data_IF_812225098753
#
_entry.id   IF_812225098753
#
_cell.length_a   1.000
_cell.length_b   1.000
_cell.length_c   1.000
_cell.angle_alpha   90.00
_cell.angle_beta   90.00
_cell.angle_gamma   90.00
#
_symmetry.space_group_name_H-M   'P 1'
#
loop_
_entity.id
_entity.type
_entity.pdbx_description
1 polymer ?
#
# COMPACT_ATOMS: atom_id res chain seq x y z
N UNK A 1 -52.05 29.11 7.32
CA UNK A 1 -50.97 28.11 8.48
C UNK A 1 -50.37 26.80 8.09
N UNK A 2 -51.16 25.79 6.73
CA UNK A 2 -50.60 24.97 6.17
C UNK A 2 -49.56 25.24 4.94
N UNK A 3 -49.64 26.12 4.28
CA UNK A 3 -48.39 26.60 3.24
C UNK A 3 -46.93 27.01 4.02
N UNK A 4 -46.92 27.59 5.49
CA UNK A 4 -45.83 28.09 5.72
C UNK A 4 -45.07 26.43 7.02
N UNK A 5 -45.84 25.70 7.46
CA UNK A 5 -45.39 23.77 7.37
C UNK A 5 -44.74 23.62 6.91
N UNK A 6 -45.44 23.38 4.94
CA UNK A 6 -44.76 23.02 3.58
C UNK A 6 -43.68 23.37 3.66
N UNK A 7 -43.22 24.71 3.57
CA UNK A 7 -42.06 25.38 3.14
C UNK A 7 -41.15 25.21 4.17
N UNK A 8 -41.52 25.36 5.74
CA UNK A 8 -40.23 24.61 6.81
C UNK A 8 -39.97 23.11 6.34
N UNK A 9 -40.96 22.57 6.30
CA UNK A 9 -39.98 20.79 6.06
C UNK A 9 -39.60 20.86 4.28
N UNK A 10 -40.09 20.95 3.41
CA UNK A 10 -39.15 21.59 2.16
C UNK A 10 -37.61 21.77 2.58
N UNK A 11 -37.74 23.00 3.25
CA UNK A 11 -36.61 23.61 3.18
C UNK A 11 -35.33 22.76 4.16
N UNK A 12 -36.07 22.36 5.18
CA UNK A 12 -35.18 21.05 6.24
C UNK A 12 -34.80 20.06 5.04
N UNK A 13 -35.69 19.49 4.53
CA UNK A 13 -35.53 18.17 3.89
C UNK A 13 -33.89 19.12 2.58
N UNK A 14 -34.34 19.74 2.15
CA UNK A 14 -33.38 20.60 1.23
C UNK A 14 -31.70 20.63 2.10
N UNK A 15 -31.92 21.22 3.08
CA UNK A 15 -30.59 21.33 4.00
C UNK A 15 -30.45 19.61 3.85
N UNK A 16 -30.88 19.04 5.29
CA UNK A 16 -30.20 17.68 5.29
C UNK A 16 -29.64 16.96 4.04
N UNK A 17 -30.20 17.48 2.76
CA UNK A 17 -29.64 16.66 1.47
C UNK A 17 -28.74 17.08 0.73
N UNK A 18 -28.85 18.52 1.40
CA UNK A 18 -27.34 19.01 0.71
C UNK A 18 -26.29 18.52 1.78
N UNK A 19 -26.63 18.59 3.05
CA UNK A 19 -25.44 18.40 3.70
C UNK A 19 -25.00 16.94 3.51
N UNK A 20 -25.91 15.88 3.23
CA UNK A 20 -25.92 14.60 2.96
C UNK A 20 -24.75 14.57 1.55
N UNK A 21 -24.56 15.41 0.92
CA UNK A 21 -23.63 15.81 -0.38
C UNK A 21 -22.54 16.36 -0.45
N UNK A 22 -22.11 16.96 1.01
CA UNK A 22 -20.88 17.23 1.31
C UNK A 22 -19.93 15.53 1.91
N UNK A 23 -19.46 14.71 0.91
CA UNK A 23 -18.75 14.26 0.63
C UNK A 23 -17.15 14.69 0.43
N UNK A 24 -16.31 14.37 1.29
CA UNK A 24 -14.97 14.55 1.16
C UNK A 24 -14.33 13.47 0.85
N UNK A 25 -13.45 13.25 -0.25
CA UNK A 25 -12.72 12.52 -0.81
C UNK A 25 -11.43 12.07 0.15
N UNK A 26 -11.12 11.01 0.84
CA UNK A 26 -9.64 10.90 1.52
C UNK A 26 -8.83 9.87 0.62
N UNK A 27 -7.90 10.53 0.42
CA UNK A 27 -6.67 9.78 -0.59
C UNK A 27 -6.13 9.25 0.55
N UNK A 28 -6.05 7.83 0.82
CA UNK A 28 -5.14 7.03 1.77
C UNK A 28 -3.78 6.37 0.40
N UNK A 29 -2.46 6.81 1.34
CA UNK A 29 -1.79 5.90 0.31
C UNK A 29 -1.23 5.18 1.49
N UNK A 30 -0.32 3.92 0.27
CA UNK A 30 0.13 2.35 1.26
C UNK A 30 1.62 2.66 0.96
N UNK A 31 2.32 1.93 1.26
CA UNK A 31 3.64 1.29 0.83
C UNK A 31 3.46 -0.39 0.75
N UNK A 32 3.64 -0.82 -0.05
CA UNK A 32 3.06 -2.30 -0.47
C UNK A 32 4.37 -2.78 -0.67
N UNK A 33 4.49 -4.41 -0.03
CA UNK A 33 5.15 -5.45 -0.48
C UNK A 33 4.36 -6.60 -0.89
N UNK A 34 4.16 -6.91 -2.50
CA UNK A 34 3.42 -7.91 -3.38
C UNK A 34 4.26 -9.18 -3.71
N UNK A 35 3.80 -9.74 -3.53
CA UNK A 35 4.82 -11.17 -3.80
C UNK A 35 3.67 -11.73 -5.29
N UNK A 36 4.54 -12.25 -5.97
CA UNK A 36 4.03 -13.14 -7.03
C UNK A 36 3.22 -14.50 -6.61
N UNK A 37 3.62 -15.07 -5.58
CA UNK A 37 2.72 -16.32 -5.04
C UNK A 37 2.96 -15.87 -3.16
N UNK A 38 2.13 -15.88 -2.33
CA UNK A 38 1.78 -15.94 -1.15
C UNK A 38 1.64 -17.47 -0.45
N UNK A 39 1.58 -18.55 -1.39
CA UNK A 39 1.79 -19.66 -0.68
C UNK A 39 2.35 -20.74 -2.05
N UNK A 40 4.06 -21.13 -1.44
CA UNK A 40 4.79 -21.95 -2.67
C UNK A 40 4.78 -23.03 -2.46
N UNK A 41 4.16 -24.31 -3.10
CA UNK A 41 4.27 -25.96 -2.67
C UNK A 41 5.07 -26.52 -3.07
N UNK A 42 5.21 -27.40 -2.92
CA UNK A 42 6.36 -28.61 -4.06
C UNK A 42 6.49 -28.54 -5.10
N UNK A 43 5.29 -28.48 -5.50
CA UNK A 43 5.76 -28.19 -7.16
C UNK A 43 5.27 -27.10 -7.98
N UNK A 44 5.29 -25.72 -7.28
CA UNK A 44 5.78 -24.38 -7.81
C UNK A 44 6.60 -23.96 -8.04
N UNK A 45 6.99 -22.85 -8.75
CA UNK A 45 7.96 -21.95 -9.14
C UNK A 45 8.53 -21.52 -7.29
N UNK A 46 10.24 -22.28 -7.19
CA UNK A 46 10.69 -21.34 -6.03
C UNK A 46 10.81 -20.05 -6.25
N UNK A 47 11.18 -19.38 -7.57
CA UNK A 47 11.27 -18.26 -7.44
C UNK A 47 9.87 -17.26 -7.08
N UNK A 48 10.40 -16.32 -6.59
CA UNK A 48 9.11 -15.29 -6.43
C UNK A 48 9.86 -13.91 -6.67
N UNK A 49 8.28 -13.28 -7.39
CA UNK A 49 8.63 -11.76 -7.49
C UNK A 49 8.36 -11.14 -6.51
N UNK A 50 9.04 -10.13 -6.35
CA UNK A 50 8.64 -9.39 -5.27
C UNK A 50 8.32 -7.72 -5.67
N UNK A 51 7.42 -7.24 -5.21
CA UNK A 51 7.32 -5.86 -6.20
C UNK A 51 7.06 -4.82 -4.88
N UNK A 52 7.95 -3.72 -4.78
CA UNK A 52 7.68 -2.79 -3.65
C UNK A 52 7.29 -1.49 -4.10
N UNK A 53 6.28 -0.87 -3.68
CA UNK A 53 5.51 0.18 -4.34
C UNK A 53 4.51 0.99 -3.44
N UNK A 54 4.26 1.83 -3.55
CA UNK A 54 3.84 3.00 -2.90
C UNK A 54 2.23 3.18 -3.60
N UNK A 55 1.30 3.72 -3.67
CA UNK A 55 0.02 3.45 -4.36
C UNK A 55 -1.01 4.34 -3.34
N UNK A 56 -1.92 4.59 -4.33
CA UNK A 56 -3.55 4.89 -3.80
C UNK A 56 -4.24 3.86 -4.26
N UNK A 57 -4.81 3.08 -3.41
CA UNK A 57 -5.32 1.94 -3.66
C UNK A 57 -6.68 1.77 -4.15
N UNK A 58 -7.41 2.88 -3.55
CA UNK A 58 -9.05 3.13 -3.91
C UNK A 58 -9.24 3.38 -5.51
N UNK A 59 -7.87 4.61 -5.42
CA UNK A 59 -7.80 5.33 -7.00
C UNK A 59 -6.59 4.29 -8.23
N UNK A 60 -6.15 3.38 -8.16
CA UNK A 60 -5.27 2.78 -8.56
C UNK A 60 -4.30 3.34 -8.94
N UNK A 61 -3.91 4.41 -8.66
CA UNK A 61 -2.81 5.30 -9.16
C UNK A 61 -1.65 5.42 -8.30
N UNK A 62 -0.41 5.50 -8.31
CA UNK A 62 1.50 5.04 -7.88
C UNK A 62 1.50 6.37 -7.40
N UNK A 63 2.10 6.25 -6.48
CA UNK A 63 3.34 7.74 -5.73
C UNK A 63 4.77 7.27 -6.07
N UNK A 64 5.55 8.22 -6.41
CA UNK A 64 7.10 7.75 -6.58
C UNK A 64 7.49 7.51 -5.63
N UNK A 65 8.80 5.94 -5.22
CA UNK A 65 8.90 5.92 -3.95
C UNK A 65 10.14 5.85 -4.35
N UNK A 66 11.03 6.00 -3.40
CA UNK A 66 11.98 6.90 -3.42
C UNK A 66 12.84 5.13 -2.57
N UNK A 67 14.11 5.05 -3.20
CA UNK A 67 15.05 3.60 -2.72
C UNK A 67 15.01 3.50 -1.38
N UNK A 68 13.89 2.30 -1.01
CA UNK A 68 14.01 2.22 0.65
C UNK A 68 15.10 2.46 1.32
N UNK A 69 14.77 2.66 3.03
CA UNK A 69 15.94 2.62 3.97
C UNK A 69 16.69 1.12 4.22
N UNK A 70 15.14 0.68 4.49
CA UNK A 70 15.66 -1.35 4.44
C UNK A 70 14.38 -1.98 3.75
N UNK A 71 15.07 -3.02 3.14
CA UNK A 71 14.52 -4.17 2.67
C UNK A 71 15.09 -5.61 3.07
N UNK A 72 14.00 -6.66 3.30
CA UNK A 72 15.14 -7.75 3.40
C UNK A 72 13.73 -9.24 3.55
N UNK A 73 14.12 -9.65 4.24
CA UNK A 73 13.34 -11.31 4.31
C UNK A 73 14.15 -11.90 6.04
N UNK A 74 13.24 -12.10 6.62
CA UNK A 74 13.47 -12.61 8.08
C UNK A 74 12.87 -14.10 8.01
N UNK A 75 13.64 -15.29 8.05
CA UNK A 75 13.44 -16.82 7.49
C UNK A 75 14.04 -17.12 9.14
N UNK A 76 13.34 -18.23 9.68
CA UNK A 76 13.91 -19.00 10.94
C UNK A 76 15.06 -18.39 11.69
N UNK A 77 13.96 -16.80 12.03
CA UNK A 77 14.77 -16.22 12.90
C UNK A 77 16.23 -15.34 12.67
N UNK A 78 16.68 -15.46 11.38
CA UNK A 78 17.50 -14.76 10.12
C UNK A 78 17.18 -13.68 9.28
N UNK A 79 18.17 -12.65 9.40
CA UNK A 79 17.61 -11.30 8.71
C UNK A 79 18.35 -11.50 7.64
N UNK A 80 17.80 -11.68 6.18
CA UNK A 80 18.61 -11.16 5.09
C UNK A 80 18.48 -10.02 4.50
N UNK A 81 19.54 -9.13 4.20
CA UNK A 81 18.78 -8.06 3.49
C UNK A 81 19.24 -8.18 2.05
N UNK A 82 17.96 -7.80 1.45
CA UNK A 82 17.56 -7.49 0.06
C UNK A 82 17.67 -6.27 -0.63
N UNK A 83 18.24 -4.90 0.28
CA UNK A 83 17.99 -3.59 -0.73
C UNK A 83 19.05 -3.79 -1.79
N UNK A 84 20.14 -4.22 -2.08
CA UNK A 84 20.74 -4.22 -3.34
C UNK A 84 20.58 -5.29 -4.60
N UNK A 85 19.33 -5.83 -3.97
CA UNK A 85 19.08 -6.98 -5.21
C UNK A 85 17.74 -5.97 -5.44
N UNK A 86 17.12 -4.82 -5.05
CA UNK A 86 16.24 -3.75 -6.46
C UNK A 86 16.01 -3.64 -7.32
N UNK A 87 15.73 -3.53 -7.88
CA UNK A 87 15.94 -3.18 -9.71
C UNK A 87 14.55 -2.06 -9.70
N UNK A 88 15.18 -0.88 -10.52
CA UNK A 88 13.55 0.62 -10.46
C UNK A 88 13.18 -0.29 -11.83
N UNK A 89 11.95 0.60 -11.42
CA UNK A 89 10.68 -0.04 -12.47
C UNK A 89 10.04 0.95 -12.77
N UNK A 90 9.60 1.86 -13.50
CA UNK A 90 8.44 2.62 -13.67
C UNK A 90 7.00 2.27 -14.43
N UNK A 91 6.09 2.76 -13.37
CA UNK A 91 4.82 2.54 -13.15
C UNK A 91 4.02 3.52 -13.84
N UNK A 92 3.40 3.89 -14.16
CA UNK A 92 2.31 4.81 -14.47
C UNK A 92 3.73 6.08 -14.21
N UNK A 93 4.58 6.30 -14.91
CA UNK A 93 5.57 6.92 -14.62
C UNK A 93 6.68 7.35 -13.08
N UNK A 94 5.96 6.51 -12.05
CA UNK A 94 6.11 6.77 -10.97
C UNK A 94 7.49 5.44 -10.72
N UNK A 95 8.39 6.06 -9.59
CA UNK A 95 9.28 4.92 -9.48
C UNK A 95 8.72 3.94 -8.32
N UNK A 96 9.07 2.67 -8.82
CA UNK A 96 8.62 1.19 -7.95
C UNK A 96 9.65 0.69 -8.14
N UNK A 97 9.70 -0.36 -6.80
CA UNK A 97 10.69 -1.40 -6.92
C UNK A 97 10.69 -2.67 -7.70
N UNK A 98 11.65 -3.66 -7.84
CA UNK A 98 11.38 -5.30 -7.95
C UNK A 98 12.31 -5.88 -7.66
N UNK A 99 12.09 -7.24 -7.15
CA UNK A 99 13.33 -8.14 -7.03
C UNK A 99 12.95 -9.35 -7.22
N UNK A 100 13.65 -10.20 -7.33
CA UNK A 100 13.32 -11.79 -7.46
C UNK A 100 13.94 -12.74 -6.11
N UNK A 101 13.37 -13.45 -5.58
CA UNK A 101 14.22 -14.11 -4.49
C UNK A 101 13.62 -15.88 -4.79
N UNK A 102 14.61 -16.49 -4.69
CA UNK A 102 14.89 -18.14 -5.03
C UNK A 102 14.46 -18.38 -3.16
N UNK A 103 13.60 -18.84 -3.06
CA UNK A 103 13.37 -20.37 -1.63
C UNK A 103 14.14 -21.19 -2.74
N UNK A 104 15.07 -21.39 -1.06
CA UNK A 104 15.91 -22.43 -0.70
C UNK A 104 15.58 -23.74 0.13
N UNK A 105 15.16 -23.44 0.71
CA UNK A 105 14.14 -24.46 1.94
C UNK A 105 12.58 -24.26 2.47
N UNK A 106 11.64 -25.42 3.43
CA UNK A 106 10.63 -24.79 3.22
C UNK A 106 10.77 -23.65 5.07
N UNK A 107 10.06 -23.14 4.89
CA UNK A 107 9.89 -22.16 6.08
C UNK A 107 8.70 -21.20 6.21
N UNK A 108 8.67 -20.28 6.70
CA UNK A 108 8.09 -18.94 6.53
C UNK A 108 8.90 -17.38 6.33
N UNK A 109 8.61 -17.14 5.40
CA UNK A 109 9.50 -16.00 4.57
C UNK A 109 8.99 -14.63 5.02
N UNK A 110 9.13 -14.20 5.31
CA UNK A 110 8.47 -12.90 6.35
C UNK A 110 9.49 -11.40 5.55
N UNK A 111 8.94 -10.86 4.21
CA UNK A 111 9.32 -9.95 3.63
C UNK A 111 9.07 -8.32 4.07
N UNK A 112 9.68 -7.49 4.29
CA UNK A 112 9.97 -6.70 4.88
C UNK A 112 10.20 -5.46 4.14
N UNK A 113 9.66 -4.11 4.39
CA UNK A 113 10.33 -2.87 4.02
C UNK A 113 10.35 -1.78 4.38
N UNK A 114 10.72 -1.17 4.85
CA UNK A 114 11.11 0.26 5.67
C UNK A 114 11.48 1.52 4.29
N UNK A 115 10.02 1.82 4.17
CA UNK A 115 10.53 2.83 2.99
C UNK A 115 11.46 4.48 3.56
N UNK A 116 11.59 5.14 2.95
CA UNK A 116 12.64 6.62 3.52
C UNK A 116 10.50 7.23 3.94
N UNK A 117 11.06 8.14 4.58
CA UNK A 117 9.97 8.89 5.74
C UNK A 117 9.24 10.11 4.19
N UNK A 118 7.85 9.80 4.08
CA UNK A 118 7.31 10.48 3.63
C UNK A 118 6.50 11.64 4.06
N UNK A 119 6.37 13.01 3.49
CA UNK A 119 5.91 14.06 3.80
C UNK A 119 4.56 13.98 3.56
N UNK A 120 3.35 13.83 4.80
CA UNK A 120 1.83 13.76 4.36
C UNK A 120 1.22 15.50 4.47
N UNK A 121 1.20 16.49 2.90
CA UNK A 121 1.18 18.26 3.15
C UNK A 121 -0.18 17.59 4.47
N UNK A 122 -1.56 16.85 4.25
CA UNK A 122 -2.58 16.94 4.78
C UNK A 122 -2.67 16.83 6.42
N UNK A 123 -1.62 15.71 6.61
CA UNK A 123 -1.40 16.24 7.99
C UNK A 123 -0.39 16.83 8.82
N UNK A 124 0.89 17.32 8.48
CA UNK A 124 2.00 18.40 8.29
C UNK A 124 3.02 17.67 9.01
N UNK A 125 3.09 16.52 8.89
CA UNK A 125 3.97 15.41 9.94
C UNK A 125 4.73 14.66 8.46
N UNK A 126 5.75 13.37 8.63
CA UNK A 126 6.55 12.51 7.81
C UNK A 126 5.62 11.33 8.51
N UNK A 127 5.29 10.51 7.86
CA UNK A 127 4.88 9.19 8.07
C UNK A 127 5.98 7.90 6.95
N UNK A 128 5.69 6.81 7.94
CA UNK A 128 6.73 5.80 7.31
C UNK A 128 5.59 4.64 7.20
N UNK A 129 6.04 3.99 6.40
CA UNK A 129 4.51 2.84 5.99
C UNK A 129 5.53 1.60 6.84
N UNK A 130 5.51 0.99 7.04
CA UNK A 130 6.33 -0.11 7.75
C UNK A 130 5.83 -1.44 7.03
N UNK A 131 5.65 -2.28 5.92
CA UNK A 131 5.04 -3.18 5.46
C UNK A 131 6.34 -4.17 5.56
N UNK A 132 5.20 -5.49 5.71
CA UNK A 132 5.50 -6.78 5.95
C UNK A 132 4.52 -7.40 4.80
N UNK A 133 4.88 -8.92 3.94
CA UNK A 133 3.89 -9.89 3.56
C UNK A 133 4.61 -11.35 3.86
N UNK A 134 4.02 -12.48 4.32
CA UNK A 134 4.28 -13.51 4.75
C UNK A 134 4.25 -14.74 3.23
N UNK A 135 5.60 -15.43 2.80
CA UNK A 135 5.64 -16.10 1.72
C UNK A 135 5.76 -17.29 2.95
N UNK A 136 4.81 -18.51 2.57
CA UNK A 136 4.34 -19.71 3.07
C UNK A 136 5.10 -20.31 1.87
N UNK A 137 6.07 -21.22 2.29
CA UNK A 137 7.05 -21.97 1.05
C UNK A 137 8.21 -23.42 1.76
#
# INVERSE_FOLDING_TARGET
MRNLKFRTVLFLCLVVMFSLSLTSVVSAHFGMVIPSDDMVSKDDSKKITLKVQFIHPMEGDYMDMAKPAQFGVLVQGKKIDLLNTLQERKINDCTTWETNYQIKRPGDYIFYVEPQPYWEPAEDCFIIHYTKVIVNA
#
